data_IF_725829067583
#
_entry.id   IF_725829067583
#
_cell.length_a   1.000
_cell.length_b   1.000
_cell.length_c   1.000
_cell.angle_alpha   90.00
_cell.angle_beta   90.00
_cell.angle_gamma   90.00
#
_symmetry.space_group_name_H-M   'P 1'
#
loop_
_entity.id
_entity.type
_entity.pdbx_description
1 polymer ?
#
# COMPACT_ATOMS: atom_id res chain seq x y z
N UNK A 1 24.86 -13.44 62.33
CA UNK A 1 24.87 -14.97 63.39
C UNK A 1 25.62 -14.79 64.49
N UNK A 2 25.18 -15.39 65.30
CA UNK A 2 26.31 -15.72 67.10
C UNK A 2 27.86 -15.92 66.74
N UNK A 3 28.11 -15.23 67.20
CA UNK A 3 29.77 -15.23 67.75
C UNK A 3 30.23 -16.88 67.57
N UNK A 4 29.83 -17.41 68.63
CA UNK A 4 29.97 -19.07 69.46
C UNK A 4 29.24 -19.63 68.82
N UNK A 5 29.31 -20.58 68.28
CA UNK A 5 28.21 -22.13 68.35
C UNK A 5 27.76 -22.31 69.59
N UNK A 6 25.96 -22.76 69.22
CA UNK A 6 25.10 -23.56 70.19
C UNK A 6 24.60 -21.95 71.23
N UNK A 7 25.27 -20.89 71.03
CA UNK A 7 25.12 -19.77 72.28
C UNK A 7 24.62 -18.60 70.94
N UNK A 8 23.26 -17.72 72.13
CA UNK A 8 22.83 -16.98 71.70
C UNK A 8 23.32 -15.19 71.58
N UNK A 9 24.26 -14.76 70.37
CA UNK A 9 24.46 -13.51 70.54
C UNK A 9 24.90 -12.29 69.22
N UNK A 10 24.70 -11.13 69.54
CA UNK A 10 24.64 -10.30 68.10
C UNK A 10 25.71 -10.22 67.85
N UNK A 11 25.77 -10.01 66.39
CA UNK A 11 27.30 -9.56 65.49
C UNK A 11 26.68 -8.73 65.25
N UNK A 12 27.51 -7.49 65.70
CA UNK A 12 27.45 -6.04 64.86
C UNK A 12 28.16 -6.01 64.06
N UNK A 13 28.68 -6.52 63.75
CA UNK A 13 30.12 -6.48 62.25
C UNK A 13 29.39 -7.34 61.13
N UNK A 14 28.18 -7.95 61.42
CA UNK A 14 27.57 -8.61 60.49
C UNK A 14 26.30 -7.68 59.77
N UNK A 15 26.17 -7.45 58.40
CA UNK A 15 25.48 -6.43 57.66
C UNK A 15 24.66 -6.52 57.95
N UNK A 16 23.95 -7.60 57.93
CA UNK A 16 22.27 -8.07 57.60
C UNK A 16 21.79 -8.07 58.88
N UNK A 17 22.45 -8.12 60.45
CA UNK A 17 22.22 -7.61 61.68
C UNK A 17 22.03 -6.31 61.97
N UNK A 18 23.37 -5.90 61.71
CA UNK A 18 23.86 -4.40 61.72
C UNK A 18 23.07 -3.51 60.93
N UNK A 19 22.03 -3.70 59.96
CA UNK A 19 21.13 -2.86 59.33
C UNK A 19 19.86 -3.60 59.61
N UNK A 20 19.54 -4.28 60.31
CA UNK A 20 18.44 -4.50 61.14
C UNK A 20 18.24 -4.16 62.32
N UNK A 21 19.44 -3.42 63.25
CA UNK A 21 18.98 -3.16 64.75
C UNK A 21 19.00 -2.20 64.56
N UNK A 22 17.99 -1.38 65.34
CA UNK A 22 17.56 0.04 65.48
C UNK A 22 17.78 0.60 66.74
N UNK A 23 18.14 -0.49 67.76
CA UNK A 23 18.63 -0.11 69.09
C UNK A 23 18.96 -0.99 69.90
N UNK A 24 20.31 -0.82 70.50
CA UNK A 24 20.65 -2.12 71.35
C UNK A 24 21.35 -1.62 72.76
N UNK A 25 21.16 -2.30 73.88
CA UNK A 25 20.96 -2.04 75.50
C UNK A 25 20.30 -0.52 75.57
N UNK A 26 19.31 -0.53 74.94
CA UNK A 26 18.63 0.99 75.81
C UNK A 26 19.17 1.93 74.98
N UNK A 27 20.25 2.52 73.85
CA UNK A 27 20.62 3.40 72.97
C UNK A 27 20.58 2.95 72.06
N UNK A 28 19.56 4.18 70.93
CA UNK A 28 19.64 4.38 69.77
C UNK A 28 20.63 4.34 68.86
N UNK A 29 21.19 3.14 68.08
CA UNK A 29 22.38 3.12 67.24
C UNK A 29 22.52 4.15 65.94
N UNK A 30 23.23 4.39 65.46
CA UNK A 30 23.02 5.59 64.36
C UNK A 30 22.79 4.62 62.79
N UNK A 31 22.02 5.01 62.21
CA UNK A 31 21.88 4.12 60.57
C UNK A 31 22.84 3.49 60.16
N UNK A 32 22.99 1.75 59.69
CA UNK A 32 24.08 1.57 59.23
C UNK A 32 24.48 2.02 57.75
N UNK A 33 25.94 2.13 57.75
CA UNK A 33 26.27 2.91 56.31
C UNK A 33 25.73 1.82 55.18
N UNK A 34 25.56 2.31 54.55
CA UNK A 34 25.00 1.57 53.20
C UNK A 34 26.51 0.98 52.50
N UNK A 35 26.26 -0.52 51.97
CA UNK A 35 27.20 -0.65 51.74
C UNK A 35 27.57 0.05 50.09
N UNK A 36 28.35 0.22 49.69
CA UNK A 36 28.60 0.91 48.03
C UNK A 36 28.33 -0.22 47.43
N UNK A 37 27.35 -0.65 46.71
CA UNK A 37 26.89 -1.64 45.54
C UNK A 37 28.70 -2.02 45.05
N UNK A 38 28.55 -3.58 45.26
CA UNK A 38 29.83 -4.48 44.56
C UNK A 38 29.90 -3.59 43.08
N UNK A 39 31.05 -3.44 42.58
CA UNK A 39 30.81 -2.96 40.67
C UNK A 39 30.16 -3.92 40.79
N UNK A 40 28.88 -3.86 39.34
CA UNK A 40 28.08 -4.67 38.43
C UNK A 40 29.17 -6.02 38.34
N UNK A 41 28.64 -7.10 38.04
CA UNK A 41 30.10 -8.24 37.68
C UNK A 41 29.91 -7.32 36.44
N UNK A 42 31.01 -7.54 35.96
CA UNK A 42 31.36 -6.91 34.18
C UNK A 42 30.58 -8.25 33.44
N UNK A 43 29.54 -8.15 33.20
CA UNK A 43 28.92 -9.09 32.29
C UNK A 43 29.66 -8.76 31.23
N UNK A 44 30.40 -9.90 30.69
CA UNK A 44 30.96 -9.71 29.25
C UNK A 44 29.77 -9.82 28.50
N UNK A 45 29.50 -8.35 27.86
CA UNK A 45 28.70 -8.50 26.62
C UNK A 45 29.30 -9.87 25.70
N UNK A 46 28.24 -10.16 25.77
CA UNK A 46 29.24 -11.61 24.65
C UNK A 46 29.20 -10.30 23.22
N UNK A 47 30.17 -10.43 23.10
CA UNK A 47 30.87 -9.69 21.93
C UNK A 47 30.05 -10.02 20.26
N UNK A 48 29.30 -9.36 20.13
CA UNK A 48 28.45 -9.46 18.88
C UNK A 48 29.46 -10.14 17.92
N UNK A 49 31.33 -8.90 17.81
CA UNK A 49 32.00 -9.50 16.75
C UNK A 49 32.20 -11.15 16.12
N UNK A 50 31.88 -11.84 16.96
CA UNK A 50 32.21 -13.94 17.06
C UNK A 50 31.14 -14.45 16.03
N UNK A 51 30.09 -13.87 16.34
CA UNK A 51 28.88 -15.05 15.58
C UNK A 51 28.72 -13.92 14.11
N UNK A 52 29.18 -12.55 14.03
CA UNK A 52 28.86 -11.88 12.76
C UNK A 52 30.36 -12.30 12.11
N UNK A 53 31.38 -12.82 12.44
CA UNK A 53 32.71 -12.85 11.41
C UNK A 53 32.78 -14.30 10.90
N UNK A 54 31.58 -14.87 11.67
CA UNK A 54 31.28 -16.38 10.63
C UNK A 54 30.59 -16.51 9.79
N UNK A 55 29.50 -15.29 9.63
CA UNK A 55 28.34 -15.27 8.78
C UNK A 55 29.06 -14.43 7.34
N UNK A 56 30.13 -13.77 7.56
CA UNK A 56 30.74 -12.66 6.45
C UNK A 56 30.14 -13.41 4.91
N UNK A 57 30.04 -13.00 4.14
CA UNK A 57 29.59 -13.58 2.70
C UNK A 57 31.29 -13.21 2.05
N UNK A 58 31.94 -14.11 1.38
CA UNK A 58 33.32 -13.93 0.85
C UNK A 58 33.44 -13.20 0.08
N UNK A 59 34.18 -12.47 -0.97
CA UNK A 59 34.65 -11.01 -1.56
C UNK A 59 33.74 -11.89 -3.59
N UNK A 60 34.46 -13.22 -3.12
CA UNK A 60 34.22 -13.56 -4.58
C UNK A 60 32.29 -13.94 -4.32
N UNK A 61 32.09 -15.20 -3.05
CA UNK A 61 30.44 -15.15 -3.13
C UNK A 61 29.71 -14.18 -3.71
N UNK A 62 30.22 -12.59 -2.75
CA UNK A 62 29.18 -11.30 -3.00
C UNK A 62 29.43 -11.03 -4.48
N UNK A 63 30.81 -10.86 -5.17
CA UNK A 63 30.85 -10.74 -6.44
C UNK A 63 30.29 -11.44 -7.84
N UNK A 64 30.28 -12.56 -7.45
CA UNK A 64 29.64 -13.95 -7.83
C UNK A 64 27.83 -13.90 -7.80
N UNK A 65 27.44 -13.11 -6.80
CA UNK A 65 25.74 -12.84 -6.56
C UNK A 65 25.55 -11.78 -7.63
N UNK A 66 26.55 -10.36 -7.51
CA UNK A 66 26.25 -9.30 -7.78
C UNK A 66 26.47 -9.96 -9.68
N UNK A 67 27.08 -10.37 -10.45
CA UNK A 67 27.04 -10.21 -11.71
C UNK A 67 26.12 -11.38 -12.28
N UNK A 68 25.84 -12.71 -10.98
CA UNK A 68 24.87 -13.53 -11.40
C UNK A 68 23.40 -12.40 -11.67
N UNK A 69 23.04 -11.59 -10.92
CA UNK A 69 21.96 -10.65 -10.44
C UNK A 69 21.70 -9.81 -12.02
N UNK A 70 22.96 -9.18 -12.48
CA UNK A 70 23.08 -8.80 -13.35
C UNK A 70 23.05 -8.88 -14.37
N UNK A 71 23.53 -10.52 -14.58
CA UNK A 71 23.46 -11.61 -15.59
C UNK A 71 21.90 -11.64 -16.18
N UNK A 72 21.39 -12.13 -15.15
CA UNK A 72 19.93 -12.50 -15.08
C UNK A 72 18.78 -11.07 -15.20
N UNK A 73 18.97 -10.04 -15.12
CA UNK A 73 18.51 -8.96 -15.42
C UNK A 73 18.29 -8.84 -17.11
N UNK A 74 19.61 -8.53 -17.22
CA UNK A 74 20.21 -8.49 -18.43
C UNK A 74 19.39 -9.41 -19.34
N UNK A 75 19.92 -10.97 -19.22
CA UNK A 75 19.08 -11.72 -19.92
C UNK A 75 17.45 -11.78 -20.14
N UNK A 76 17.39 -11.71 -19.14
CA UNK A 76 15.68 -11.06 -18.77
C UNK A 76 14.85 -9.96 -20.06
N UNK A 77 15.52 -9.03 -19.69
CA UNK A 77 15.13 -8.09 -20.70
C UNK A 77 15.67 -8.20 -22.43
N UNK A 78 16.65 -8.99 -22.82
CA UNK A 78 16.61 -10.04 -23.77
C UNK A 78 15.85 -10.91 -24.00
N UNK A 79 15.32 -11.77 -23.36
CA UNK A 79 14.32 -12.60 -23.69
C UNK A 79 12.79 -11.49 -23.77
N UNK A 80 12.69 -11.25 -22.75
CA UNK A 80 11.12 -10.13 -23.10
C UNK A 80 10.94 -9.29 -24.74
N UNK A 81 12.31 -8.77 -24.92
CA UNK A 81 12.42 -8.36 -25.99
C UNK A 81 12.09 -9.04 -26.85
N UNK A 82 12.73 -10.55 -27.20
CA UNK A 82 12.68 -11.25 -28.06
C UNK A 82 11.23 -11.82 -28.43
N UNK A 83 10.70 -12.33 -26.98
CA UNK A 83 8.97 -12.42 -26.55
C UNK A 83 7.92 -11.95 -26.95
N UNK A 84 8.26 -10.47 -26.70
CA UNK A 84 7.33 -9.70 -27.00
C UNK A 84 7.40 -8.41 -27.97
N UNK A 85 7.12 -7.30 -28.29
CA UNK A 85 7.17 -6.31 -29.03
C UNK A 85 7.15 -4.91 -28.79
N UNK A 86 7.23 -3.89 -29.19
CA UNK A 86 8.01 -2.78 -29.43
C UNK A 86 7.32 -1.96 -28.37
N UNK A 87 5.74 -2.16 -28.41
CA UNK A 87 4.83 -1.36 -27.39
C UNK A 87 4.48 -1.69 -25.93
N UNK A 88 4.72 -3.26 -26.13
CA UNK A 88 4.99 -4.05 -24.32
C UNK A 88 6.64 -2.97 -23.59
N UNK A 89 7.61 -3.62 -24.73
CA UNK A 89 8.78 -2.77 -24.16
C UNK A 89 8.79 -1.53 -23.83
N UNK A 90 8.28 -0.41 -24.60
CA UNK A 90 7.96 0.91 -24.66
C UNK A 90 7.15 0.95 -22.70
N UNK A 91 5.77 0.45 -23.00
CA UNK A 91 5.15 0.51 -21.33
C UNK A 91 6.78 -0.19 -20.38
N UNK A 92 7.22 -0.99 -20.55
CA UNK A 92 8.07 -2.08 -19.76
C UNK A 92 9.08 -0.79 -19.57
N UNK A 93 9.41 -0.08 -20.33
CA UNK A 93 10.26 1.20 -19.99
C UNK A 93 9.93 1.80 -19.31
N UNK A 94 8.79 2.45 -19.22
CA UNK A 94 7.67 3.44 -18.67
C UNK A 94 8.18 2.62 -16.89
N UNK A 95 7.66 1.72 -17.36
CA UNK A 95 7.45 0.82 -15.72
C UNK A 95 8.72 0.91 -14.86
N UNK A 96 9.51 0.36 -15.46
CA UNK A 96 10.43 0.53 -15.15
C UNK A 96 11.42 1.98 -14.31
N UNK A 97 11.06 2.79 -15.32
CA UNK A 97 11.80 4.11 -14.80
C UNK A 97 11.04 4.63 -13.79
N UNK A 98 9.54 4.44 -13.68
CA UNK A 98 8.20 4.76 -12.78
C UNK A 98 9.26 4.17 -11.85
N UNK A 99 9.23 3.13 -11.66
CA UNK A 99 9.61 2.01 -10.60
C UNK A 99 10.93 2.49 -9.77
N UNK A 100 12.17 3.00 -10.65
CA UNK A 100 13.11 3.35 -9.90
C UNK A 100 13.06 5.17 -9.23
N UNK A 101 12.16 5.88 -10.00
CA UNK A 101 11.50 7.10 -9.15
C UNK A 101 10.41 7.03 -7.96
N UNK A 102 9.84 6.36 -7.98
CA UNK A 102 8.99 5.44 -6.87
C UNK A 102 9.74 5.33 -5.77
N UNK A 103 10.76 4.33 -6.09
CA UNK A 103 11.68 4.05 -4.85
C UNK A 103 12.51 5.24 -3.69
N UNK A 104 12.72 5.99 -4.86
CA UNK A 104 14.27 6.85 -4.57
C UNK A 104 12.82 8.07 -4.05
N UNK A 105 11.73 8.39 -4.45
CA UNK A 105 10.59 9.47 -3.79
C UNK A 105 10.01 8.80 -2.74
N UNK A 106 10.19 7.41 -2.48
CA UNK A 106 9.35 6.64 -1.04
C UNK A 106 10.37 7.21 0.14
N UNK A 107 11.97 6.75 -0.56
CA UNK A 107 13.17 6.37 0.71
C UNK A 107 13.46 8.01 1.33
N UNK A 108 13.09 8.78 0.64
CA UNK A 108 13.23 10.13 1.02
C UNK A 108 11.88 10.28 2.03
N UNK A 109 10.79 10.06 2.22
CA UNK A 109 9.82 10.25 3.16
C UNK A 109 9.95 10.31 4.35
N UNK A 110 9.84 11.52 5.42
CA UNK A 110 10.15 11.44 6.85
C UNK A 110 9.00 10.32 7.71
N UNK A 111 9.93 9.45 8.15
CA UNK A 111 9.45 8.46 9.00
C UNK A 111 8.29 8.70 10.30
N UNK A 112 8.14 9.75 10.52
CA UNK A 112 6.57 10.30 11.25
C UNK A 112 5.44 10.38 10.29
N UNK A 113 5.87 10.62 8.87
CA UNK A 113 4.82 10.60 7.91
C UNK A 113 4.36 9.43 7.13
N UNK A 114 4.90 8.10 7.38
CA UNK A 114 4.65 6.92 7.04
C UNK A 114 2.88 6.89 6.48
N UNK A 115 2.31 6.92 7.66
CA UNK A 115 0.64 7.12 8.13
C UNK A 115 0.03 7.94 6.71
N UNK A 116 0.01 8.85 6.53
CA UNK A 116 0.34 9.77 5.72
C UNK A 116 0.54 9.58 4.24
N UNK A 117 1.25 8.85 4.22
CA UNK A 117 2.32 7.92 2.70
C UNK A 117 1.58 7.07 2.15
N UNK A 118 0.89 5.79 3.54
CA UNK A 118 -0.37 4.86 2.84
C UNK A 118 -1.68 5.79 2.57
N UNK A 119 -1.74 6.86 3.51
CA UNK A 119 -2.82 7.15 2.49
C UNK A 119 -3.11 7.78 1.60
N UNK A 120 -2.31 8.57 1.15
CA UNK A 120 -1.93 9.43 0.29
C UNK A 120 -1.68 8.80 -1.47
N UNK A 121 -0.86 7.41 -1.15
CA UNK A 121 -0.49 6.39 -2.00
C UNK A 121 -2.00 5.59 -2.43
N UNK A 122 -2.77 5.67 -1.33
CA UNK A 122 -4.07 4.56 -1.37
C UNK A 122 -5.12 5.70 -2.21
N UNK A 123 -5.34 7.11 -2.30
CA UNK A 123 -6.50 8.17 -2.64
C UNK A 123 -5.44 8.29 -4.38
N UNK A 124 -4.43 8.46 -4.90
CA UNK A 124 -3.55 8.09 -5.97
C UNK A 124 -3.98 6.95 -6.37
N UNK A 125 -3.82 5.46 -5.75
CA UNK A 125 -4.32 4.05 -6.49
C UNK A 125 -5.60 4.17 -6.94
N UNK A 126 -6.51 4.98 -6.16
CA UNK A 126 -8.04 5.34 -7.23
C UNK A 126 -8.15 5.42 -8.54
N UNK A 127 -6.76 5.50 -9.31
CA UNK A 127 -7.08 5.98 -10.49
C UNK A 127 -7.04 4.29 -11.41
N UNK A 128 -7.28 3.72 -10.83
CA UNK A 128 -7.72 2.14 -11.30
C UNK A 128 -8.82 2.40 -11.89
N UNK A 129 -9.29 3.21 -11.31
CA UNK A 129 -11.11 3.66 -11.81
C UNK A 129 -11.31 4.06 -13.51
N UNK A 130 -9.50 4.90 -13.84
CA UNK A 130 -9.65 5.44 -15.11
C UNK A 130 -9.94 4.10 -16.55
N UNK A 131 -9.58 2.72 -16.15
CA UNK A 131 -10.03 1.83 -16.78
C UNK A 131 -11.23 1.51 -16.88
N UNK A 132 -12.31 1.80 -15.97
CA UNK A 132 -13.70 1.53 -15.92
C UNK A 132 -14.24 2.57 -16.84
N UNK A 133 -13.51 4.12 -17.42
CA UNK A 133 -13.84 4.93 -18.55
C UNK A 133 -13.88 4.26 -19.88
N UNK A 134 -13.17 3.69 -19.84
CA UNK A 134 -12.73 2.53 -21.31
C UNK A 134 -14.10 1.59 -21.38
N UNK A 135 -14.71 1.31 -20.81
CA UNK A 135 -15.87 0.46 -20.27
C UNK A 135 -17.33 0.71 -20.26
N UNK A 136 -17.44 1.95 -19.90
CA UNK A 136 -18.40 2.47 -19.77
C UNK A 136 -19.46 2.96 -20.95
N UNK A 137 -20.67 3.14 -21.00
CA UNK A 137 -21.32 3.06 -22.30
C UNK A 137 -23.01 3.03 -22.11
N UNK A 138 -23.54 2.74 -22.62
CA UNK A 138 -25.15 2.54 -23.10
C UNK A 138 -25.80 3.64 -22.48
N UNK A 139 -25.05 5.06 -22.51
CA UNK A 139 -26.00 6.61 -22.51
C UNK A 139 -26.25 6.93 -21.24
N UNK A 140 -27.45 7.34 -20.75
CA UNK A 140 -27.83 7.35 -19.33
C UNK A 140 -27.47 6.40 -18.34
N UNK A 141 -27.43 5.82 -18.84
CA UNK A 141 -27.81 3.83 -17.73
C UNK A 141 -26.96 2.98 -18.39
N UNK A 142 -25.83 2.15 -17.88
CA UNK A 142 -25.57 1.42 -18.57
C UNK A 142 -26.84 0.43 -19.41
N UNK A 143 -26.43 -0.32 -20.47
CA UNK A 143 -26.89 -1.41 -21.15
C UNK A 143 -26.57 -3.20 -20.92
N UNK A 144 -25.43 -2.85 -20.76
CA UNK A 144 -24.38 -4.84 -20.94
C UNK A 144 -23.86 -4.58 -19.72
N UNK A 145 -23.74 -5.69 -19.20
CA UNK A 145 -23.12 -6.21 -18.04
C UNK A 145 -21.59 -5.37 -17.84
N UNK A 146 -20.70 -5.14 -18.79
CA UNK A 146 -19.30 -4.76 -18.60
C UNK A 146 -19.76 -3.01 -18.65
N UNK A 147 -20.58 -2.01 -19.11
CA UNK A 147 -20.54 -1.11 -18.72
C UNK A 147 -20.94 -1.32 -17.39
N UNK A 148 -22.01 -1.84 -17.25
CA UNK A 148 -22.26 -1.67 -15.18
C UNK A 148 -21.30 -2.13 -14.69
N UNK A 149 -20.42 -2.89 -15.02
CA UNK A 149 -18.85 -3.07 -14.25
C UNK A 149 -18.16 -2.08 -14.34
N UNK A 150 -18.15 -1.27 -15.47
CA UNK A 150 -17.26 0.02 -15.43
C UNK A 150 -17.79 0.81 -14.97
N UNK A 151 -19.11 1.48 -14.44
CA UNK A 151 -19.78 1.92 -13.78
C UNK A 151 -19.42 2.32 -12.45
N UNK A 152 -19.42 0.72 -11.64
CA UNK A 152 -19.31 0.41 -10.77
C UNK A 152 -18.07 0.41 -10.05
N UNK A 153 -16.99 0.53 -11.47
CA UNK A 153 -15.53 0.23 -10.78
C UNK A 153 -15.64 1.96 -10.37
N UNK A 154 -15.48 2.67 -11.49
CA UNK A 154 -15.59 4.56 -11.43
C UNK A 154 -16.43 4.80 -9.55
N UNK A 155 -17.55 4.25 -9.50
CA UNK A 155 -18.35 4.39 -8.04
C UNK A 155 -17.02 4.47 -7.15
N UNK A 156 -16.54 2.87 -7.02
CA UNK A 156 -15.50 2.93 -5.90
C UNK A 156 -14.39 3.49 -5.77
N UNK A 157 -13.83 3.61 -7.33
CA UNK A 157 -12.41 4.68 -7.66
C UNK A 157 -13.09 6.14 -6.76
N UNK A 158 -13.79 6.68 -7.36
CA UNK A 158 -13.92 7.93 -6.80
C UNK A 158 -13.96 7.95 -5.36
N UNK A 159 -14.81 6.99 -4.77
CA UNK A 159 -15.06 6.59 -3.40
C UNK A 159 -13.28 6.75 -2.87
N UNK A 160 -12.84 6.09 -2.70
CA UNK A 160 -11.22 6.00 -2.56
C UNK A 160 -10.48 7.28 -3.08
N UNK A 161 -10.71 7.89 -4.06
CA UNK A 161 -9.46 9.25 -4.27
C UNK A 161 -10.39 9.83 -3.24
N UNK A 162 -11.25 10.34 -3.32
CA UNK A 162 -12.19 11.75 -2.38
C UNK A 162 -11.74 11.07 -0.97
N UNK A 163 -12.20 9.77 -1.03
CA UNK A 163 -12.04 9.20 0.62
C UNK A 163 -10.40 9.18 1.65
N UNK A 164 -9.59 9.01 0.58
CA UNK A 164 -8.26 9.26 0.81
C UNK A 164 -7.69 10.56 1.10
N UNK A 165 -7.94 11.35 -0.30
CA UNK A 165 -7.16 12.57 0.02
C UNK A 165 -7.68 13.30 1.20
N UNK A 166 -9.29 13.49 1.67
CA UNK A 166 -9.77 13.66 3.34
C UNK A 166 -8.76 13.02 4.20
N UNK A 167 -9.01 12.12 3.85
CA UNK A 167 -7.91 11.45 5.16
C UNK A 167 -6.84 11.57 5.26
N UNK A 168 -6.24 11.70 4.27
CA UNK A 168 -4.95 12.00 4.05
C UNK A 168 -4.43 13.69 4.84
N UNK A 169 -5.51 14.16 4.21
CA UNK A 169 -5.38 15.61 5.19
C UNK A 169 -5.86 15.95 6.36
N UNK A 170 -6.59 15.21 6.85
CA UNK A 170 -6.52 15.21 7.94
C UNK A 170 -5.65 14.50 9.12
N UNK A 171 -4.84 13.87 8.46
CA UNK A 171 -3.62 13.36 8.98
C UNK A 171 -2.44 14.16 9.51
N UNK A 172 -2.68 14.95 8.08
CA UNK A 172 -1.62 16.26 7.54
C UNK A 172 -1.98 17.51 8.65
N UNK A 173 -3.24 17.89 9.04
CA UNK A 173 -3.20 18.42 9.72
C UNK A 173 -3.42 18.50 11.29
N UNK A 174 -3.32 17.37 11.57
CA UNK A 174 -2.40 17.35 13.12
C UNK A 174 -1.08 17.87 13.60
N UNK A 175 -0.36 17.62 12.14
CA UNK A 175 1.00 18.17 12.63
C UNK A 175 1.22 19.49 12.56
N UNK A 176 0.04 20.41 12.44
CA UNK A 176 0.09 21.91 12.35
C UNK A 176 0.18 22.14 13.83
N UNK A 177 1.48 23.10 13.78
CA UNK A 177 1.57 23.55 15.15
C UNK A 177 0.32 25.33 15.56
N UNK A 178 0.07 25.71 16.43
CA UNK A 178 -0.82 26.69 16.69
C UNK A 178 0.14 28.38 16.15
N UNK A 179 1.84 27.97 16.84
CA UNK A 179 2.55 29.02 16.45
C UNK A 179 2.94 28.86 14.56
N UNK A 180 2.46 27.92 13.51
CA UNK A 180 3.00 27.78 12.29
C UNK A 180 2.33 29.32 11.19
N UNK A 181 3.36 29.60 10.71
CA UNK A 181 2.49 30.73 9.50
C UNK A 181 1.50 30.13 9.00
N UNK A 182 0.49 31.33 9.03
CA UNK A 182 -1.03 30.82 8.33
C UNK A 182 -0.40 30.51 6.89
N UNK A 183 -1.03 29.70 5.92
CA UNK A 183 -0.87 28.80 4.71
C UNK A 183 -1.87 29.42 3.89
N UNK A 184 -1.98 29.01 2.44
CA UNK A 184 -2.52 29.87 1.32
C UNK A 184 -2.95 28.77 0.53
N UNK A 185 -3.59 27.34 0.94
CA UNK A 185 -3.79 26.38 -0.06
C UNK A 185 -4.61 26.71 -1.30
N UNK A 186 -5.74 27.76 -0.91
CA UNK A 186 -6.27 27.80 -2.16
C UNK A 186 -5.84 28.38 -3.42
N UNK A 187 -4.47 28.76 -3.09
CA UNK A 187 -3.69 29.37 -4.09
C UNK A 187 -3.55 28.08 -5.02
N UNK A 188 -3.19 26.73 -4.70
CA UNK A 188 -3.78 25.85 -5.39
C UNK A 188 -4.59 25.75 -6.71
N UNK A 189 -5.71 26.49 -6.62
CA UNK A 189 -6.87 26.66 -7.43
C UNK A 189 -5.98 26.97 -8.72
N UNK A 190 -5.43 27.90 -8.67
CA UNK A 190 -4.80 28.91 -10.00
C UNK A 190 -4.08 27.79 -11.01
N UNK A 191 -3.22 27.22 -10.59
CA UNK A 191 -2.63 26.27 -11.29
C UNK A 191 -3.61 25.22 -11.92
N UNK A 192 -4.66 24.39 -10.73
CA UNK A 192 -5.73 23.55 -11.59
C UNK A 192 -6.49 24.28 -12.62
N UNK A 193 -7.20 25.73 -11.97
CA UNK A 193 -7.58 26.34 -13.40
C UNK A 193 -7.09 26.90 -14.51
N UNK A 194 -6.13 27.10 -14.69
CA UNK A 194 -5.10 26.96 -15.79
C UNK A 194 -4.70 25.90 -16.42
N UNK A 195 -4.84 24.84 -15.61
CA UNK A 195 -4.46 24.13 -16.75
C UNK A 195 -5.93 23.22 -17.19
N UNK A 196 -6.83 22.63 -16.68
CA UNK A 196 -8.23 22.58 -16.81
C UNK A 196 -8.57 23.69 -17.99
N UNK A 197 -8.36 25.07 -18.44
CA UNK A 197 -9.06 25.88 -18.94
C UNK A 197 -8.08 25.84 -20.55
N UNK A 198 -7.11 25.57 -19.90
CA UNK A 198 -6.03 25.50 -20.93
C UNK A 198 -5.69 24.16 -22.06
N UNK A 199 -6.29 23.03 -21.16
CA UNK A 199 -6.75 21.70 -21.50
C UNK A 199 -7.69 21.61 -22.44
N UNK A 200 -8.55 22.08 -21.81
CA UNK A 200 -9.78 22.35 -22.76
C UNK A 200 -9.86 23.22 -23.97
N UNK A 201 -9.11 24.25 -23.92
CA UNK A 201 -8.84 25.49 -24.80
C UNK A 201 -7.86 24.72 -26.03
N UNK A 202 -6.79 23.70 -25.47
CA UNK A 202 -6.36 23.14 -26.33
C UNK A 202 -6.99 22.18 -27.32
N UNK A 203 -7.33 20.94 -26.50
CA UNK A 203 -8.86 20.17 -27.27
C UNK A 203 -9.21 20.58 -28.43
N UNK A 204 -9.63 21.91 -27.89
CA UNK A 204 -10.78 22.79 -29.07
C UNK A 204 -9.83 22.68 -31.31
N UNK A 205 -8.32 22.79 -30.15
CA UNK A 205 -8.31 22.49 -31.52
C UNK A 205 -7.53 21.46 -32.24
N UNK A 206 -7.69 20.49 -31.44
CA UNK A 206 -6.77 19.18 -31.81
C UNK A 206 -6.14 18.48 -30.47
N UNK A 207 -6.60 16.74 -30.67
CA UNK A 207 -6.09 16.41 -29.34
C UNK A 207 -4.41 15.38 -29.39
N UNK A 208 -4.18 16.13 -30.36
CA UNK A 208 -2.62 15.20 -30.80
C UNK A 208 -1.72 15.49 -29.93
N UNK A 209 -1.28 13.89 -29.38
CA UNK A 209 -0.40 14.57 -27.71
C UNK A 209 -0.92 14.99 -26.66
N UNK A 210 -2.22 15.71 -26.98
CA UNK A 210 -2.81 16.50 -25.30
C UNK A 210 -2.76 15.59 -24.40
N UNK A 211 -3.49 14.17 -24.34
CA UNK A 211 -3.50 12.77 -23.74
C UNK A 211 -2.47 12.81 -22.96
N UNK A 212 -1.44 12.63 -23.56
CA UNK A 212 0.15 12.29 -23.33
C UNK A 212 0.44 13.19 -22.66
N UNK A 213 0.49 14.56 -22.64
CA UNK A 213 1.12 16.09 -22.17
C UNK A 213 0.16 15.67 -20.71
N UNK A 214 -1.19 15.71 -20.59
CA UNK A 214 -1.64 15.24 -19.17
C UNK A 214 -1.60 13.95 -18.49
N UNK A 215 -1.57 13.32 -19.07
CA UNK A 215 -0.82 11.98 -18.63
C UNK A 215 0.89 12.22 -17.95
N UNK A 216 1.51 12.67 -18.23
CA UNK A 216 2.48 13.51 -18.17
C UNK A 216 2.54 13.96 -16.69
N UNK A 217 1.21 15.43 -16.55
CA UNK A 217 1.72 16.22 -15.70
C UNK A 217 0.71 15.65 -14.56
N UNK A 218 -0.23 14.66 -14.82
CA UNK A 218 -0.45 13.55 -13.79
C UNK A 218 0.29 13.08 -12.87
N UNK A 219 1.47 12.63 -14.07
CA UNK A 219 2.48 11.17 -13.41
C UNK A 219 3.32 12.24 -12.62
N UNK A 220 3.77 13.45 -12.50
CA UNK A 220 4.80 14.55 -11.93
C UNK A 220 3.91 14.95 -11.00
N UNK A 221 3.14 15.05 -11.03
CA UNK A 221 2.41 16.04 -9.63
C UNK A 221 2.07 14.58 -8.74
N UNK A 222 1.51 13.51 -9.19
CA UNK A 222 1.82 12.44 -7.96
C UNK A 222 3.23 11.96 -8.06
N UNK A 223 4.01 12.01 -8.24
CA UNK A 223 5.08 11.82 -7.80
C UNK A 223 5.74 12.75 -6.92
N UNK A 224 5.75 14.52 -7.46
CA UNK A 224 5.70 15.75 -6.24
C UNK A 224 4.58 15.30 -5.23
N UNK A 225 3.49 14.49 -5.06
CA UNK A 225 2.70 14.64 -4.09
C UNK A 225 3.94 13.31 -2.95
N UNK A 226 4.17 12.16 -3.12
CA UNK A 226 5.42 11.30 -2.47
C UNK A 226 6.09 12.11 -1.91
N UNK A 227 6.64 12.95 -2.77
CA UNK A 227 8.20 13.72 -2.65
C UNK A 227 8.09 14.74 -1.40
N UNK A 228 6.64 15.07 -1.39
CA UNK A 228 6.27 16.52 -0.77
C UNK A 228 6.30 15.92 0.51
N UNK A 229 6.06 14.71 1.07
CA UNK A 229 5.73 14.14 2.52
C UNK A 229 8.01 13.58 2.55
N UNK A 230 8.27 14.68 1.96
CA UNK A 230 9.70 14.29 2.64
C UNK A 230 9.95 15.30 4.00
N UNK A 231 9.27 16.08 4.27
CA UNK A 231 9.17 17.12 5.32
C UNK A 231 8.05 17.56 5.87
N UNK A 232 7.83 17.33 7.01
CA UNK A 232 6.12 18.26 7.64
C UNK A 232 5.82 19.50 7.01
N UNK A 233 7.38 20.19 6.63
CA UNK A 233 6.44 21.56 6.31
C UNK A 233 6.39 21.43 4.72
N UNK A 234 6.42 20.14 3.62
CA UNK A 234 6.22 20.71 2.64
C UNK A 234 4.96 19.35 2.45
N UNK A 235 4.56 19.00 3.60
CA UNK A 235 3.91 17.18 3.12
C UNK A 235 2.23 17.93 2.76
N UNK A 236 1.71 18.99 3.36
CA UNK A 236 -0.02 19.93 3.12
C UNK A 236 0.32 20.04 1.35
N UNK A 237 1.80 20.29 0.92
CA UNK A 237 1.70 20.78 -0.31
C UNK A 237 1.51 19.49 -1.08
N UNK A 238 2.91 18.45 -0.38
CA UNK A 238 2.08 17.14 -1.41
C UNK A 238 0.62 16.59 -1.70
N UNK A 239 0.12 16.66 -0.60
CA UNK A 239 -0.92 15.84 -0.61
C UNK A 239 -2.01 17.06 -1.49
N UNK A 240 -1.90 18.16 -1.50
CA UNK A 240 -2.31 19.44 -2.66
C UNK A 240 -2.14 18.97 -4.10
N UNK A 241 -0.74 18.36 -4.23
CA UNK A 241 -0.14 18.14 -5.58
C UNK A 241 -0.99 16.54 -6.06
N UNK A 242 -0.84 15.83 -5.06
CA UNK A 242 -1.48 14.72 -5.38
C UNK A 242 -3.02 14.46 -5.87
N UNK A 243 -3.95 15.73 -5.36
CA UNK A 243 -4.87 16.03 -5.71
C UNK A 243 -5.58 16.72 -7.31
N UNK A 244 -4.51 17.39 -7.37
CA UNK A 244 -4.16 18.67 -9.05
C UNK A 244 -3.21 17.08 -10.22
N UNK A 245 -2.42 16.39 -9.32
CA UNK A 245 -1.82 15.42 -10.21
C UNK A 245 -3.19 14.15 -10.87
N UNK A 246 -3.99 13.41 -9.75
CA UNK A 246 -4.93 12.33 -10.34
C UNK A 246 -6.55 13.78 -11.05
N UNK A 247 -6.85 14.90 -10.46
CA UNK A 247 -7.50 15.32 -11.11
C UNK A 247 -7.04 15.74 -12.80
N UNK A 248 -5.62 16.18 -12.96
CA UNK A 248 -5.13 16.35 -14.20
C UNK A 248 -4.96 14.73 -15.30
N UNK A 249 -4.77 13.50 -14.41
CA UNK A 249 -4.65 12.29 -15.14
C UNK A 249 -6.42 11.67 -15.48
N UNK A 250 -7.41 12.24 -14.59
CA UNK A 250 -8.82 11.77 -15.00
C UNK A 250 -9.07 13.15 -15.84
N UNK A 251 -9.43 13.99 -16.19
CA UNK A 251 -9.06 15.39 -17.21
C UNK A 251 -8.85 14.16 -18.73
N UNK A 252 -7.59 14.07 -18.58
CA UNK A 252 -7.18 13.65 -19.87
C UNK A 252 -7.62 11.98 -20.55
N UNK A 253 -7.94 11.47 -19.18
CA UNK A 253 -8.75 10.01 -19.74
C UNK A 253 -9.84 10.41 -20.26
N UNK A 254 -10.89 11.08 -19.60
CA UNK A 254 -11.63 11.76 -20.33
C UNK A 254 -11.98 12.29 -21.63
N UNK A 255 -11.03 13.04 -21.85
CA UNK A 255 -10.56 13.64 -23.07
C UNK A 255 -10.44 12.24 -24.07
N UNK A 256 -9.37 10.94 -23.42
CA UNK A 256 -9.31 10.42 -24.16
C UNK A 256 -10.41 9.04 -25.00
N UNK A 257 -11.27 9.10 -23.75
CA UNK A 257 -12.09 8.13 -24.38
C UNK A 257 -13.47 9.23 -25.36
N UNK A 258 -13.80 10.04 -24.93
CA UNK A 258 -14.56 10.77 -25.65
C UNK A 258 -15.54 10.25 -25.55
N UNK A 259 -16.62 10.37 -24.10
CA UNK A 259 -18.41 9.84 -23.93
C UNK A 259 -18.99 11.01 -24.70
N UNK A 260 -20.15 10.52 -24.94
CA UNK A 260 -20.85 11.06 -25.64
C UNK A 260 -21.60 11.71 -24.18
N UNK A 261 -22.42 13.10 -24.65
CA UNK A 261 -23.39 14.09 -23.67
C UNK A 261 -23.93 12.95 -22.00
N UNK A 262 -24.41 12.01 -23.04
CA UNK A 262 -25.28 11.02 -21.98
C UNK A 262 -24.85 10.58 -21.18
N UNK A 263 -23.20 9.54 -21.30
CA UNK A 263 -22.87 8.90 -20.84
C UNK A 263 -21.66 9.48 -19.72
N UNK A 264 -21.32 11.23 -20.33
CA UNK A 264 -20.31 12.09 -19.58
C UNK A 264 -21.49 12.44 -18.39
N UNK A 265 -22.62 12.36 -18.75
CA UNK A 265 -23.70 13.08 -17.42
C UNK A 265 -23.80 11.87 -16.60
N UNK A 266 -23.74 10.38 -17.02
CA UNK A 266 -23.56 9.16 -16.18
C UNK A 266 -22.20 8.92 -15.24
N UNK A 267 -21.14 9.43 -16.08
CA UNK A 267 -19.81 9.17 -15.71
C UNK A 267 -20.03 10.31 -14.40
N UNK A 268 -20.30 11.54 -14.38
CA UNK A 268 -20.97 12.54 -13.41
C UNK A 268 -21.60 12.59 -12.05
N UNK A 269 -22.73 11.42 -12.44
CA UNK A 269 -23.45 11.12 -11.43
C UNK A 269 -22.57 10.16 -10.49
N UNK A 270 -22.25 9.31 -11.40
CA UNK A 270 -21.22 8.17 -10.47
C UNK A 270 -20.15 8.13 -9.72
N UNK A 271 -19.42 9.33 -10.39
CA UNK A 271 -18.32 9.92 -10.02
C UNK A 271 -18.48 10.50 -8.87
N UNK A 272 -19.91 11.49 -8.77
CA UNK A 272 -20.20 12.74 -8.17
C UNK A 272 -20.77 11.41 -6.66
N UNK A 273 -21.51 10.61 -6.80
CA UNK A 273 -21.87 9.67 -6.25
C UNK A 273 -20.81 9.27 -4.90
N UNK A 274 -19.94 8.57 -5.67
CA UNK A 274 -18.60 8.02 -5.23
C UNK A 274 -17.60 9.10 -4.09
N UNK A 275 -17.88 10.66 -5.31
CA UNK A 275 -16.67 11.39 -4.13
C UNK A 275 -17.40 11.79 -3.32
N UNK A 276 -18.59 11.79 -3.03
CA UNK A 276 -19.73 12.41 -2.32
C UNK A 276 -19.84 11.51 -0.58
N UNK A 277 -19.65 9.91 -0.78
CA UNK A 277 -19.95 8.52 -0.12
C UNK A 277 -18.34 8.79 0.71
N UNK A 278 -17.39 8.70 0.13
CA UNK A 278 -16.09 8.80 -0.05
C UNK A 278 -15.39 9.91 1.19
N UNK A 279 -15.79 11.11 0.60
CA UNK A 279 -15.92 12.61 1.07
C UNK A 279 -16.63 12.38 2.56
N UNK A 280 -17.60 11.84 2.71
CA UNK A 280 -18.13 11.78 4.28
C UNK A 280 -17.89 10.65 5.30
N UNK A 281 -16.88 9.63 4.41
CA UNK A 281 -16.71 8.26 5.07
C UNK A 281 -15.51 9.00 5.78
N UNK A 282 -14.63 9.76 4.93
CA UNK A 282 -13.03 10.18 5.53
C UNK A 282 -13.04 11.99 6.84
N UNK A 283 -14.18 12.12 6.29
CA UNK A 283 -14.47 13.52 7.60
C UNK A 283 -15.48 12.49 8.83
N UNK A 284 -16.08 11.46 9.05
CA UNK A 284 -16.69 10.93 10.05
C UNK A 284 -15.66 10.23 11.10
N UNK A 285 -14.75 9.43 10.06
CA UNK A 285 -13.81 8.77 11.10
C UNK A 285 -12.97 9.67 12.15
N UNK A 286 -12.87 8.90 13.41
CA UNK A 286 -12.30 9.60 14.52
C UNK A 286 -10.31 9.44 14.50
N UNK A 287 -9.13 9.82 14.96
CA UNK A 287 -7.56 9.79 14.48
C UNK A 287 -7.31 8.83 15.27
N UNK A 288 -7.91 7.72 15.72
CA UNK A 288 -7.80 6.08 16.26
C UNK A 288 -8.24 5.11 14.99
N UNK A 289 -8.96 5.66 14.32
CA UNK A 289 -10.00 4.77 13.49
C UNK A 289 -8.73 5.09 12.19
N UNK A 290 -8.22 6.25 11.88
CA UNK A 290 -8.07 5.95 10.44
C UNK A 290 -7.08 4.77 10.01
N UNK A 291 -6.21 3.88 10.56
CA UNK A 291 -5.53 2.99 9.93
C UNK A 291 -6.87 1.87 9.00
N UNK A 292 -7.65 1.92 10.26
CA UNK A 292 -8.71 0.78 9.45
C UNK A 292 -9.51 1.71 8.38
N UNK A 293 -9.92 2.64 8.37
CA UNK A 293 -10.95 2.98 7.46
C UNK A 293 -9.61 3.19 6.36
N UNK A 294 -8.02 3.58 5.98
CA UNK A 294 -7.51 3.30 5.37
C UNK A 294 -7.86 1.80 4.74
N UNK A 295 -7.47 0.97 5.20
CA UNK A 295 -7.96 -0.51 5.34
C UNK A 295 -9.14 -1.22 4.34
N UNK A 296 -10.21 -0.42 5.02
CA UNK A 296 -11.11 -0.31 4.03
C UNK A 296 -11.13 0.34 2.88
N UNK A 297 -10.67 1.57 2.49
CA UNK A 297 -10.69 2.07 1.13
C UNK A 297 -10.38 1.60 0.71
N UNK A 298 -8.90 0.81 1.11
CA UNK A 298 -7.48 -0.15 0.17
C UNK A 298 -8.80 -1.14 -0.78
N UNK A 299 -9.53 -1.83 0.33
CA UNK A 299 -10.73 -3.21 -0.07
C UNK A 299 -11.46 -2.84 -1.71
N UNK A 300 -11.98 -1.30 -1.72
CA UNK A 300 -12.70 -1.05 -2.83
C UNK A 300 -11.86 -0.55 -3.80
N UNK A 301 -10.85 0.07 -3.65
CA UNK A 301 -9.68 -0.28 -5.49
C UNK A 301 -9.53 -1.32 -5.30
N UNK A 302 -9.09 -2.38 -4.92
CA UNK A 302 -9.37 -4.20 -5.11
C UNK A 302 -9.88 -4.63 -5.86
N UNK A 303 -11.50 -4.10 -5.43
CA UNK A 303 -12.77 -4.29 -5.75
C UNK A 303 -13.29 -3.85 -7.50
N UNK A 304 -12.42 -2.36 -7.66
CA UNK A 304 -12.38 -1.38 -8.75
C UNK A 304 -11.26 -2.27 -9.94
N UNK A 305 -10.55 -2.91 -9.50
CA UNK A 305 -9.44 -3.24 -10.23
C UNK A 305 -10.27 -4.75 -10.82
N UNK A 306 -10.60 -5.72 -9.59
CA UNK A 306 -11.43 -6.77 -10.16
C UNK A 306 -12.61 -6.67 -11.46
N UNK A 307 -13.65 -5.52 -11.68
CA UNK A 307 -14.58 -4.56 -12.00
C UNK A 307 -14.02 -4.89 -13.03
N UNK A 308 -12.83 -3.97 -13.25
CA UNK A 308 -12.74 -3.27 -14.81
C UNK A 308 -11.74 -4.34 -15.09
N UNK A 309 -11.39 -4.80 -14.72
CA UNK A 309 -10.28 -6.02 -15.33
C UNK A 309 -11.16 -7.47 -16.06
N UNK A 310 -11.98 -7.80 -15.23
CA UNK A 310 -12.91 -8.22 -16.11
C UNK A 310 -14.04 -7.84 -17.47
N UNK A 311 -14.86 -6.53 -16.78
CA UNK A 311 -15.34 -5.71 -17.78
C UNK A 311 -14.56 -5.50 -19.05
N UNK A 312 -13.55 -4.82 -19.06
CA UNK A 312 -12.58 -5.15 -20.20
C UNK A 312 -12.70 -6.14 -20.76
N UNK A 313 -12.09 -7.58 -20.67
CA UNK A 313 -12.02 -8.97 -21.19
C UNK A 313 -13.26 -8.91 -21.98
N UNK A 314 -14.38 -9.07 -21.21
CA UNK A 314 -16.18 -9.28 -21.57
C UNK A 314 -16.92 -8.78 -22.66
N UNK A 315 -16.04 -7.24 -22.48
CA UNK A 315 -17.12 -6.26 -23.28
C UNK A 315 -16.44 -6.82 -24.99
N UNK A 316 -15.25 -7.28 -25.29
CA UNK A 316 -15.30 -7.55 -26.66
C UNK A 316 -14.02 -8.72 -26.61
N UNK A 317 -14.24 -9.89 -26.50
CA UNK A 317 -13.20 -11.34 -26.24
C UNK A 317 -12.69 -11.22 -26.99
N UNK A 318 -13.19 -10.91 -28.69
CA UNK A 318 -12.95 -11.47 -29.57
C UNK A 318 -11.98 -11.22 -30.58
N UNK A 319 -11.27 -9.64 -29.62
CA UNK A 319 -10.42 -8.63 -30.39
C UNK A 319 -9.13 -8.30 -29.62
N UNK A 320 -9.12 -8.89 -27.88
CA UNK A 320 -8.18 -9.00 -27.10
C UNK A 320 -6.79 -9.28 -27.42
N UNK A 321 -5.98 -8.39 -27.30
CA UNK A 321 -4.99 -9.06 -27.62
C UNK A 321 -4.12 -9.82 -26.46
N UNK A 322 -3.31 -11.07 -26.25
CA UNK A 322 -2.71 -11.56 -25.34
C UNK A 322 -2.10 -10.79 -24.54
N UNK A 323 -1.53 -9.55 -24.52
CA UNK A 323 -0.56 -8.46 -23.38
C UNK A 323 -2.29 -8.18 -22.50
N UNK A 324 -2.98 -7.95 -23.49
CA UNK A 324 -4.33 -7.84 -22.42
C UNK A 324 -5.26 -8.60 -21.84
N UNK A 325 -4.92 -9.91 -21.90
CA UNK A 325 -5.70 -10.97 -21.53
C UNK A 325 -4.91 -10.91 -20.21
N UNK A 326 -3.88 -11.01 -20.29
CA UNK A 326 -2.62 -11.24 -19.24
C UNK A 326 -2.41 -10.26 -18.13
N UNK A 327 -2.27 -8.91 -18.58
CA UNK A 327 -3.02 -7.90 -17.78
C UNK A 327 -3.66 -7.83 -17.13
N UNK A 328 -5.40 -8.06 -17.68
CA UNK A 328 -6.44 -8.25 -16.98
C UNK A 328 -6.42 -9.33 -15.94
N UNK A 329 -6.21 -10.61 -16.15
CA UNK A 329 -5.99 -12.00 -15.83
C UNK A 329 -5.12 -11.51 -14.04
N UNK A 330 -4.31 -10.80 -14.28
CA UNK A 330 -2.95 -10.39 -13.31
C UNK A 330 -3.72 -9.38 -12.44
N UNK A 331 -4.97 -8.20 -12.98
CA UNK A 331 -5.45 -7.34 -12.60
C UNK A 331 -6.54 -7.94 -11.61
N UNK A 332 -7.66 -9.07 -11.78
CA UNK A 332 -8.12 -9.73 -11.29
C UNK A 332 -7.46 -10.34 -10.23
N UNK A 333 -6.57 -11.07 -9.97
CA UNK A 333 -6.05 -11.98 -8.95
C UNK A 333 -5.29 -11.06 -8.28
N UNK A 334 -4.49 -9.74 -8.22
CA UNK A 334 -3.82 -9.02 -7.80
C UNK A 334 -5.31 -7.93 -7.10
N UNK A 335 -6.16 -7.62 -7.62
CA UNK A 335 -7.48 -6.68 -7.04
C UNK A 335 -8.30 -7.94 -6.25
N UNK A 336 -8.23 -9.32 -6.25
CA UNK A 336 -9.26 -9.98 -5.70
C UNK A 336 -8.19 -10.42 -4.24
N UNK A 337 -7.10 -10.71 -4.38
CA UNK A 337 -6.52 -10.63 -2.72
C UNK A 337 -5.95 -9.48 -2.06
N UNK A 338 -6.32 -8.47 -2.68
CA UNK A 338 -6.17 -7.02 -2.65
C UNK A 338 -7.28 -6.89 -1.58
N UNK A 339 -8.56 -7.19 -2.27
CA UNK A 339 -9.73 -6.55 -1.86
C UNK A 339 -10.08 -7.60 -0.06
N UNK A 340 -10.21 -8.75 -0.21
CA UNK A 340 -10.28 -9.59 0.81
C UNK A 340 -9.35 -9.75 1.86
N UNK A 341 -8.77 -9.64 1.46
CA UNK A 341 -7.24 -9.43 2.45
C UNK A 341 -7.13 -8.12 3.19
N UNK A 342 -8.06 -6.56 2.46
CA UNK A 342 -7.81 -5.80 3.21
C UNK A 342 -9.12 -5.49 4.30
N UNK A 343 -10.41 -6.59 3.60
CA UNK A 343 -11.68 -6.39 4.00
C UNK A 343 -11.19 -6.65 5.34
N UNK A 344 -10.21 -8.24 5.44
CA UNK A 344 -10.00 -9.21 7.17
C UNK A 344 -8.67 -8.21 7.88
N UNK A 345 -7.86 -7.25 7.18
CA UNK A 345 -7.33 -6.35 7.36
C UNK A 345 -8.02 -5.40 8.58
N UNK A 346 -8.95 -4.41 7.56
CA UNK A 346 -10.09 -3.90 8.47
C UNK A 346 -11.12 -4.42 9.74
N UNK A 347 -11.65 -5.91 9.62
CA UNK A 347 -12.11 -6.31 10.62
C UNK A 347 -11.34 -6.99 12.07
N UNK A 348 -9.69 -6.68 11.65
CA UNK A 348 -9.04 -7.46 12.55
C UNK A 348 -8.91 -5.86 13.90
N UNK A 349 -8.12 -4.97 13.02
CA UNK A 349 -8.09 -3.59 13.60
C UNK A 349 -9.51 -3.22 14.36
N UNK A 350 -11.00 -2.97 13.32
CA UNK A 350 -11.88 -2.84 14.14
C UNK A 350 -11.72 -3.52 15.20
N UNK A 351 -11.59 -3.96 15.86
CA UNK A 351 -12.29 -5.72 16.69
C UNK A 351 -13.04 -6.27 16.54
N UNK A 352 -13.61 -6.22 15.07
CA UNK A 352 -15.23 -7.09 14.55
C UNK A 352 -14.50 -8.62 14.18
N UNK A 353 -13.27 -8.75 14.18
CA UNK A 353 -12.79 -9.91 14.23
C UNK A 353 -11.75 -10.42 15.24
N UNK A 354 -11.24 -11.84 15.36
CA UNK A 354 -10.24 -11.85 16.30
C UNK A 354 -9.30 -11.54 15.81
N UNK A 355 -7.98 -11.00 16.86
CA UNK A 355 -7.02 -10.74 16.91
C UNK A 355 -5.63 -11.85 16.87
N UNK A 356 -6.41 -13.28 17.08
CA UNK A 356 -5.33 -14.22 17.30
C UNK A 356 -5.35 -14.64 15.59
N UNK A 357 -3.98 -15.19 15.38
CA UNK A 357 -3.58 -15.72 13.75
C UNK A 357 -4.75 -17.20 13.74
N UNK A 358 -5.41 -17.10 12.60
CA UNK A 358 -6.07 -18.71 12.12
C UNK A 358 -4.56 -19.23 11.40
N UNK A 359 -4.47 -19.57 12.08
CA UNK A 359 -3.83 -21.02 11.19
C UNK A 359 -4.71 -22.35 11.09
N UNK A 360 -4.68 -22.36 9.40
CA UNK A 360 -5.64 -24.13 9.20
C UNK A 360 -4.11 -24.73 9.02
N UNK A 361 -4.71 -25.78 9.23
CA UNK A 361 -3.91 -27.14 9.52
C UNK A 361 -3.51 -27.26 7.67
N UNK A 362 -2.26 -27.83 7.23
CA UNK A 362 -1.58 -27.31 5.82
C UNK A 362 -2.04 -26.03 5.08
N UNK A 363 -1.70 -24.85 6.65
CA UNK A 363 -2.01 -23.65 4.89
C UNK A 363 -0.98 -23.39 4.25
N UNK A 364 0.25 -24.03 4.36
CA UNK A 364 1.04 -23.79 3.06
C UNK A 364 0.74 -24.09 1.71
N UNK A 365 0.21 -25.55 1.74
CA UNK A 365 -0.10 -26.31 0.75
C UNK A 365 -1.51 -25.66 -0.10
N UNK A 366 -2.13 -25.31 0.94
CA UNK A 366 -3.28 -24.82 0.91
C UNK A 366 -3.11 -23.07 -0.09
N UNK A 367 -2.69 -22.63 0.74
CA UNK A 367 -2.13 -21.19 -0.17
C UNK A 367 -1.69 -21.55 -1.30
N UNK A 368 -0.33 -22.06 -1.43
CA UNK A 368 0.24 -22.96 -2.75
C UNK A 368 -0.26 -23.41 -3.58
N UNK A 369 -1.63 -24.28 -3.46
CA UNK A 369 -2.46 -24.58 -4.22
C UNK A 369 -3.46 -23.65 -5.13
N UNK A 370 -4.21 -22.67 -4.19
CA UNK A 370 -4.45 -21.37 -4.57
C UNK A 370 -3.90 -20.76 -5.18
N UNK A 371 -2.72 -20.44 -5.36
CA UNK A 371 -1.78 -19.64 -6.17
C UNK A 371 -1.89 -20.43 -7.76
N UNK A 372 -0.72 -21.88 -7.28
CA UNK A 372 -0.75 -22.97 -8.53
C UNK A 372 -2.62 -22.95 -9.73
N UNK A 373 -3.35 -23.34 -9.04
CA UNK A 373 -4.48 -23.74 -9.60
C UNK A 373 -4.86 -22.02 -10.42
N UNK A 374 -4.37 -20.98 -10.17
CA UNK A 374 -4.86 -19.93 -10.42
C UNK A 374 -3.86 -19.55 -11.31
N UNK A 375 -2.71 -19.71 -11.45
CA UNK A 375 -1.92 -19.84 -12.34
C UNK A 375 -1.89 -20.90 -13.73
N UNK A 376 -2.45 -22.24 -12.91
CA UNK A 376 -2.90 -23.13 -14.38
C UNK A 376 -3.97 -22.44 -15.28
N UNK A 377 -5.26 -22.13 -14.22
CA UNK A 377 -6.19 -20.95 -15.27
C UNK A 377 -6.01 -20.49 -16.06
N UNK A 378 -4.84 -19.63 -15.70
CA UNK A 378 -4.40 -18.51 -16.66
C UNK A 378 -4.20 -19.26 -17.62
N UNK A 379 -3.04 -20.45 -17.78
CA UNK A 379 -2.82 -21.10 -19.27
C UNK A 379 -4.08 -20.67 -19.63
N UNK A 380 -5.13 -21.84 -19.22
CA UNK A 380 -6.00 -21.71 -19.77
C UNK A 380 -6.80 -20.36 -20.24
N UNK A 381 -7.14 -19.66 -19.25
CA UNK A 381 -7.51 -18.58 -20.17
C UNK A 381 -7.14 -17.72 -20.96
N UNK A 382 -5.82 -17.56 -21.28
CA UNK A 382 -4.88 -17.34 -22.30
C UNK A 382 -5.15 -18.01 -23.73
N UNK A 383 -5.01 -19.20 -23.54
CA UNK A 383 -4.80 -20.30 -24.28
C UNK A 383 -6.65 -20.74 -25.47
N UNK A 384 -7.50 -20.78 -24.41
CA UNK A 384 -9.20 -21.32 -24.96
C UNK A 384 -10.10 -20.43 -24.94
N UNK A 385 -9.67 -19.00 -23.82
CA UNK A 385 -10.61 -17.56 -23.63
C UNK A 385 -11.14 -16.88 -25.00
N UNK A 386 -10.26 -16.87 -25.88
CA UNK A 386 -10.23 -16.32 -27.17
C UNK A 386 -11.83 -16.66 -28.01
N UNK A 387 -11.59 -18.25 -28.09
CA UNK A 387 -12.47 -19.08 -28.77
C UNK A 387 -14.13 -19.11 -28.48
N UNK A 388 -14.23 -18.56 -26.77
CA UNK A 388 -15.48 -18.87 -25.97
C UNK A 388 -15.56 -18.00 -25.09
N UNK A 389 -16.61 -16.63 -25.18
CA UNK A 389 -16.88 -15.58 -23.89
C UNK A 389 -17.15 -16.65 -22.65
N UNK A 390 -17.82 -17.79 -23.00
CA UNK A 390 -18.11 -18.62 -21.50
C UNK A 390 -16.66 -19.16 -20.70
N UNK A 391 -15.84 -19.81 -21.45
CA UNK A 391 -14.68 -19.98 -21.28
C UNK A 391 -13.75 -18.57 -20.26
N UNK A 392 -13.77 -17.92 -20.78
CA UNK A 392 -13.23 -16.44 -20.21
C UNK A 392 -14.12 -16.24 -19.15
N UNK A 393 -15.32 -15.68 -18.62
CA UNK A 393 -16.28 -15.73 -17.54
C UNK A 393 -15.90 -16.86 -17.15
N UNK A 394 -15.75 -18.01 -17.14
CA UNK A 394 -15.31 -19.39 -16.45
C UNK A 394 -14.16 -19.13 -15.65
N UNK A 395 -13.02 -18.47 -16.00
CA UNK A 395 -11.91 -18.53 -15.44
C UNK A 395 -11.49 -17.54 -14.68
N UNK A 396 -12.14 -16.34 -15.44
CA UNK A 396 -11.99 -15.04 -14.42
C UNK A 396 -12.65 -14.90 -13.13
N UNK A 397 -14.21 -15.43 -13.36
CA UNK A 397 -14.55 -16.25 -12.11
C UNK A 397 -13.94 -16.55 -10.97
N UNK A 398 -13.41 -18.17 -11.33
CA UNK A 398 -12.83 -19.11 -11.20
C UNK A 398 -11.34 -18.28 -10.50
N UNK A 399 -11.05 -17.48 -11.28
CA UNK A 399 -9.63 -16.40 -10.60
C UNK A 399 -9.84 -15.85 -9.47
N UNK A 400 -11.17 -14.86 -9.82
CA UNK A 400 -12.04 -14.01 -8.61
C UNK A 400 -12.23 -14.83 -7.45
N UNK A 401 -12.63 -16.27 -7.62
CA UNK A 401 -12.59 -16.79 -6.15
C UNK A 401 -11.70 -17.28 -5.72
N UNK A 402 -10.57 -17.67 -6.53
CA UNK A 402 -9.17 -18.19 -5.81
C UNK A 402 -8.49 -17.39 -5.48
N UNK A 403 -8.01 -15.74 -5.97
CA UNK A 403 -7.91 -14.32 -5.47
C UNK A 403 -8.64 -13.96 -4.04
N UNK A 404 -9.81 -14.27 -3.68
CA UNK A 404 -10.62 -13.84 -3.11
C UNK A 404 -10.29 -15.06 -1.86
N UNK A 405 -10.07 -16.17 -2.03
CA UNK A 405 -10.03 -17.10 -1.25
C UNK A 405 -8.64 -16.93 -0.32
N UNK A 406 -7.39 -16.53 -1.27
CA UNK A 406 -6.26 -16.51 -1.08
C UNK A 406 -5.99 -15.22 -0.03
N UNK A 407 -6.39 -14.23 -0.90
CA UNK A 407 -6.56 -12.83 0.40
C UNK A 407 -7.10 -12.83 1.78
N UNK A 408 -7.94 -13.68 1.80
CA UNK A 408 -8.37 -14.11 3.22
C UNK A 408 -7.36 -15.01 3.60
N UNK A 409 -7.06 -16.22 3.34
CA UNK A 409 -6.42 -17.22 3.86
C UNK A 409 -4.80 -16.75 4.73
N UNK A 410 -3.89 -15.95 3.56
CA UNK A 410 -2.65 -15.51 3.75
C UNK A 410 -3.35 -13.97 5.25
N UNK A 411 -4.19 -13.43 5.18
CA UNK A 411 -3.99 -12.24 6.27
C UNK A 411 -5.06 -12.32 7.18
N UNK A 412 -5.99 -13.37 7.16
CA UNK A 412 -6.34 -14.34 8.48
C UNK A 412 -5.59 -15.46 9.06
N UNK A 413 -4.23 -15.77 8.96
CA UNK A 413 -3.38 -16.54 9.76
C UNK A 413 -2.29 -15.14 9.93
N UNK A 414 -2.46 -14.09 10.22
CA UNK A 414 -1.61 -12.51 10.79
C UNK A 414 -2.08 -12.10 11.65
N UNK A 415 -1.39 -12.15 12.92
CA UNK A 415 -1.54 -11.53 14.46
C UNK A 415 -2.06 -9.58 14.20
N UNK A 416 -2.85 -9.93 15.15
CA UNK A 416 -3.37 -8.55 15.03
C UNK A 416 -2.56 -7.16 15.29
N UNK A 417 -1.56 -7.61 16.26
CA UNK A 417 -0.21 -7.17 16.48
C UNK A 417 0.76 -7.02 14.72
N UNK A 418 0.45 -7.81 14.28
CA UNK A 418 1.43 -7.24 13.04
C UNK A 418 0.62 -6.71 11.88
N UNK A 419 -0.63 -6.88 12.20
CA UNK A 419 -1.13 -6.16 11.39
C UNK A 419 -1.42 -4.82 10.63
N UNK A 420 -0.90 -3.93 12.11
CA UNK A 420 -0.52 -2.91 11.86
C UNK A 420 1.27 -2.67 10.87
N UNK A 421 1.37 -3.84 10.83
CA UNK A 421 2.78 -3.19 10.12
C UNK A 421 2.19 -3.94 8.48
N UNK A 422 1.54 -5.12 8.30
CA UNK A 422 1.00 -5.35 7.14
C UNK A 422 0.25 -4.46 5.94
N UNK A 423 -0.46 -3.69 6.71
CA UNK A 423 -1.01 -2.64 6.11
C UNK A 423 -0.09 -1.90 4.90
N UNK A 424 1.58 -1.84 5.18
CA UNK A 424 2.20 -0.96 4.07
C UNK A 424 2.82 -2.41 3.33
N UNK A 425 1.87 -3.57 2.93
CA UNK A 425 2.13 -4.79 2.20
C UNK A 425 2.26 -4.38 0.45
N UNK A 426 3.32 -4.85 -0.19
CA UNK A 426 3.08 -4.34 -1.83
C UNK A 426 1.71 -5.39 -2.13
N UNK A 427 1.14 -6.70 -1.98
CA UNK A 427 0.53 -7.22 -2.33
C UNK A 427 -0.97 -7.05 -1.83
N UNK A 428 -0.85 -6.36 -0.81
CA UNK A 428 -2.32 -5.40 -0.49
C UNK A 428 -2.68 -4.23 -1.03
N UNK A 429 -1.36 -3.40 -1.88
CA UNK A 429 -1.74 -1.98 -2.60
C UNK A 429 -1.52 -1.73 -3.71
N UNK A 430 -1.51 -2.88 -4.63
CA UNK A 430 -1.29 -2.96 -6.25
C UNK A 430 -1.91 -2.29 -7.25
N UNK A 431 -2.00 -1.48 -7.39
CA UNK A 431 -1.83 -1.30 -9.55
C UNK A 431 -1.46 0.08 -9.75
N UNK A 432 0.05 0.22 -9.70
CA UNK A 432 0.74 1.19 -9.83
C UNK A 432 2.33 0.60 -9.32
N UNK A 433 3.40 1.00 -9.94
CA UNK A 433 5.18 1.04 -9.92
C UNK A 433 5.39 1.39 -9.28
N UNK A 434 5.24 3.20 -8.76
CA UNK A 434 4.89 3.72 -7.79
C UNK A 434 4.98 3.36 -6.25
N UNK A 435 3.30 2.78 -6.61
CA UNK A 435 2.84 2.44 -5.60
C UNK A 435 2.80 1.30 -4.77
N UNK A 436 3.30 0.44 -5.42
CA UNK A 436 3.84 -1.27 -5.20
C UNK A 436 5.23 -0.90 -4.65
N UNK A 437 5.93 -0.03 -5.08
CA UNK A 437 7.23 0.28 -4.75
C UNK A 437 7.07 1.10 -3.34
N UNK A 438 6.34 1.82 -3.07
CA UNK A 438 5.87 2.54 -1.73
C UNK A 438 5.61 1.22 -1.02
N UNK A 439 4.70 0.35 -0.68
CA UNK A 439 3.94 -0.64 -0.34
C UNK A 439 5.49 -1.35 0.13
N UNK A 440 6.24 -1.91 -0.77
CA UNK A 440 7.68 -2.90 -0.81
C UNK A 440 8.87 -2.19 0.19
N UNK A 441 8.82 -0.98 0.18
CA UNK A 441 9.86 -0.07 1.19
C UNK A 441 9.42 0.18 2.46
N UNK A 442 8.33 0.20 2.48
CA UNK A 442 7.62 0.73 4.03
C UNK A 442 7.49 -0.77 4.82
N UNK A 443 7.08 -2.15 4.04
CA UNK A 443 7.47 -3.06 4.67
C UNK A 443 8.68 -3.49 4.91
N UNK A 444 9.34 -3.28 4.08
CA UNK A 444 11.05 -3.70 4.32
C UNK A 444 11.20 -2.63 5.29
N UNK A 445 11.27 -1.75 5.62
CA UNK A 445 11.55 -0.54 6.68
C UNK A 445 11.11 -1.49 8.18
N UNK A 446 10.03 -1.64 8.36
CA UNK A 446 9.28 -2.00 9.71
C UNK A 446 9.58 -3.66 9.64
N UNK A 447 9.98 -4.79 9.05
CA UNK A 447 10.31 -5.95 8.91
C UNK A 447 11.29 -5.61 9.27
N UNK A 448 12.57 -4.22 9.19
CA UNK A 448 14.03 -4.59 9.81
C UNK A 448 14.25 -3.54 11.05
N UNK A 449 12.83 -3.05 11.60
CA UNK A 449 12.86 -2.66 12.66
C UNK A 449 12.41 -4.30 13.89
N UNK A 450 12.11 -5.17 13.69
CA UNK A 450 11.32 -6.03 14.70
C UNK A 450 13.07 -6.97 14.83
N UNK A 451 13.67 -6.91 13.99
CA UNK A 451 15.19 -7.53 13.93
C UNK A 451 16.20 -6.36 14.71
#
# INVERSE_FOLDING_TARGET
>A
MSPKEKSFGIDLADEVVRGSIVTHDGKIIPPAPRPVPPPAPKQEIPTPAKEQAELAISPWQKATRDVTATTAGMGTALALGKATGPVFMSNMLTFGLAGLVGYRAVWGVAPALHSPLMSVTNAISGMVGIGGFFIMGGGYVPSTIPEALGAASVLLAFMNVSGGFVITKRMLDMFKRPTDPPEYPWLYAIPAVLFVGGFLAAASTGMAGLVQAGYLVSSVLCIASISGLASQQTARRGNILGILGVAAGIIASLAAVGFSPEVLTQFGAVAGLGSVAGALIGRRITPTGLPQTVAALHSVVGLAAVLTSIGSVVADISHVSTLHMVTAYLGVLIGGVTFTGSIVAFLKLAGRMSSRPMILPGRHLINTSLLGSNVATMGAFVTMAPGSPAIAATCLGANTLLSFLKGYTTTAAIGGADMRFMLNNPLLTSVGSLIGVSGSILSYIMVGILD
#
